data_IF_000734244933
#
_entry.id   IF_000734244933
#
_cell.length_a   1.000
_cell.length_b   1.000
_cell.length_c   1.000
_cell.angle_alpha   90.00
_cell.angle_beta   90.00
_cell.angle_gamma   90.00
#
_symmetry.space_group_name_H-M   'P 1'
#
loop_
_entity.id
_entity.type
_entity.pdbx_description
1 polymer ?
#
# COMPACT_ATOMS: atom_id res chain seq x y z
N UNK A 1 7.00 24.82 -11.80
CA UNK A 1 7.72 23.76 -12.43
C UNK A 1 7.91 22.02 -11.87
N UNK A 2 6.79 21.96 -10.45
CA UNK A 2 6.59 20.67 -9.93
C UNK A 2 5.93 19.82 -10.57
N UNK A 3 4.81 19.83 -11.58
CA UNK A 3 3.63 19.15 -12.50
C UNK A 3 4.76 18.59 -13.18
N UNK A 4 5.83 18.87 -14.22
CA UNK A 4 6.50 18.37 -14.86
C UNK A 4 7.23 16.70 -14.50
N UNK A 5 7.64 16.63 -13.00
CA UNK A 5 8.31 15.86 -12.83
C UNK A 5 7.00 14.58 -12.38
N UNK A 6 5.85 15.11 -12.31
CA UNK A 6 5.08 13.99 -11.68
C UNK A 6 4.18 13.11 -13.24
N UNK A 7 4.49 14.09 -14.46
CA UNK A 7 3.99 13.61 -16.09
C UNK A 7 5.06 12.80 -16.24
N UNK A 8 6.69 13.03 -15.94
CA UNK A 8 7.84 12.26 -16.19
C UNK A 8 7.80 10.94 -15.35
N UNK A 9 7.12 10.97 -14.01
CA UNK A 9 7.18 9.59 -13.74
C UNK A 9 5.64 8.43 -13.41
N UNK A 10 4.60 8.86 -14.51
CA UNK A 10 3.52 8.40 -14.61
C UNK A 10 3.98 6.96 -15.13
N UNK A 11 3.60 6.34 -15.28
CA UNK A 11 3.77 4.58 -15.55
C UNK A 11 5.31 4.37 -15.38
N UNK A 12 6.60 4.80 -14.38
CA UNK A 12 7.27 4.48 -14.41
C UNK A 12 7.43 3.08 -13.29
N UNK A 13 8.24 1.65 -13.81
CA UNK A 13 8.28 1.07 -12.89
C UNK A 13 8.22 1.38 -11.16
N UNK A 14 7.53 0.90 -10.40
CA UNK A 14 7.88 1.21 -8.70
C UNK A 14 8.98 0.84 -8.24
N UNK A 15 9.53 -0.21 -8.89
CA UNK A 15 11.31 -0.91 -8.63
C UNK A 15 12.18 0.22 -9.23
N UNK A 16 12.09 1.07 -9.73
CA UNK A 16 12.37 2.44 -10.19
C UNK A 16 12.61 3.38 -8.81
N UNK A 17 11.47 3.63 -8.94
CA UNK A 17 10.76 4.20 -8.12
C UNK A 17 11.83 4.63 -6.44
N UNK A 18 11.74 3.28 -6.20
CA UNK A 18 12.81 2.57 -4.76
C UNK A 18 13.81 2.72 -4.62
N UNK A 19 14.82 2.23 -6.31
CA UNK A 19 15.76 2.55 -6.90
C UNK A 19 16.65 4.12 -6.64
N UNK A 20 15.30 5.02 -6.67
CA UNK A 20 15.71 6.67 -6.66
C UNK A 20 15.87 6.82 -5.44
N UNK A 21 15.53 6.21 -4.22
CA UNK A 21 15.86 6.77 -2.85
C UNK A 21 14.46 6.86 -2.41
N UNK A 22 13.72 6.70 -2.58
CA UNK A 22 12.15 6.37 -1.66
C UNK A 22 12.22 5.29 -0.61
N UNK A 23 12.61 5.78 0.27
CA UNK A 23 12.96 4.69 1.10
C UNK A 23 11.92 4.65 2.13
N UNK A 24 10.98 5.41 1.83
CA UNK A 24 9.76 5.60 2.81
C UNK A 24 8.78 6.02 1.95
N UNK A 25 7.19 5.14 2.30
CA UNK A 25 5.82 5.31 1.56
C UNK A 25 4.91 5.46 2.56
N UNK A 26 4.44 6.37 2.25
CA UNK A 26 3.05 6.67 2.95
C UNK A 26 2.06 6.55 2.76
N UNK A 27 0.99 5.58 2.81
CA UNK A 27 -0.48 5.11 2.09
C UNK A 27 -1.29 5.56 2.89
N UNK A 28 -2.33 5.92 2.15
CA UNK A 28 -3.62 6.46 2.94
C UNK A 28 -4.48 5.19 2.29
N UNK A 29 -5.43 4.81 3.20
CA UNK A 29 -6.32 3.97 2.47
C UNK A 29 -7.43 3.99 2.99
N UNK A 30 -8.69 4.45 2.26
CA UNK A 30 -9.89 4.17 2.00
C UNK A 30 -10.73 3.07 1.81
N UNK A 31 -11.90 2.94 2.92
CA UNK A 31 -12.30 1.88 2.94
C UNK A 31 -13.44 1.83 1.27
N UNK A 32 -13.27 0.31 1.25
CA UNK A 32 -14.44 -0.19 0.09
C UNK A 32 -15.40 0.01 0.22
N UNK A 33 -16.59 0.79 -0.43
CA UNK A 33 -18.33 1.14 -0.34
C UNK A 33 -18.79 -0.38 0.38
N UNK A 34 -18.10 -1.46 -0.10
CA UNK A 34 -18.63 -2.95 0.20
C UNK A 34 -17.67 -3.70 1.65
N UNK A 35 -17.27 -3.13 2.19
CA UNK A 35 -16.39 -4.04 3.31
C UNK A 35 -17.28 -3.91 4.39
N UNK A 36 -17.95 -4.61 5.34
CA UNK A 36 -18.84 -4.95 6.07
C UNK A 36 -18.20 -4.55 7.78
N UNK A 37 -17.01 -3.72 7.79
CA UNK A 37 -16.48 -4.04 8.74
C UNK A 37 -16.08 -2.34 9.57
N UNK A 38 -16.05 -1.86 10.41
CA UNK A 38 -15.90 0.09 10.80
C UNK A 38 -14.26 0.07 10.16
N UNK A 39 -13.85 0.51 9.34
CA UNK A 39 -12.36 0.54 8.89
C UNK A 39 -11.95 2.17 8.68
N UNK A 40 -11.57 2.69 10.26
CA UNK A 40 -11.31 3.75 9.79
C UNK A 40 -10.26 4.17 9.08
N UNK A 41 -10.24 5.53 8.49
CA UNK A 41 -8.77 6.01 7.87
C UNK A 41 -7.59 5.21 8.37
N UNK A 42 -6.96 4.44 7.84
CA UNK A 42 -5.45 3.85 8.11
C UNK A 42 -4.54 4.44 7.58
N UNK A 43 -3.58 4.84 7.97
CA UNK A 43 -2.17 5.10 7.16
C UNK A 43 -1.37 3.58 7.14
N UNK A 44 -0.90 3.32 6.19
CA UNK A 44 0.19 2.36 6.09
C UNK A 44 1.60 2.86 5.86
N UNK A 45 2.82 3.17 6.60
CA UNK A 45 4.26 3.44 5.99
C UNK A 45 5.03 2.36 5.70
N UNK A 46 5.50 2.43 4.74
CA UNK A 46 6.28 1.25 4.10
C UNK A 46 7.67 1.75 4.25
N UNK A 47 8.72 0.48 4.89
CA UNK A 47 10.11 1.36 5.05
C UNK A 47 10.65 0.12 4.16
N UNK A 48 11.27 0.63 3.07
CA UNK A 48 12.19 -0.34 2.62
C UNK A 48 13.39 -0.02 2.86
N UNK A 49 14.17 -1.41 3.02
CA UNK A 49 15.37 -1.74 3.09
C UNK A 49 16.51 -1.56 2.07
N UNK A 50 17.68 -0.88 2.09
CA UNK A 50 18.36 -1.14 0.62
C UNK A 50 19.24 -2.44 0.24
N UNK A 51 19.07 -3.00 1.78
CA UNK A 51 20.11 -4.17 1.76
C UNK A 51 18.99 -5.53 1.58
N UNK A 52 17.09 -5.62 1.66
CA UNK A 52 16.62 -6.27 1.42
C UNK A 52 15.62 -6.43 0.25
N UNK A 53 15.93 -6.15 -0.77
CA UNK A 53 15.88 -5.22 -2.07
C UNK A 53 13.75 -5.99 -1.79
N UNK A 54 13.86 -7.49 -1.47
CA UNK A 54 12.65 -8.28 -1.69
C UNK A 54 11.37 -8.08 0.08
N UNK A 55 11.95 -7.05 0.67
CA UNK A 55 11.74 -6.92 1.75
C UNK A 55 11.44 -6.03 2.87
N UNK A 56 9.90 -5.35 2.84
CA UNK A 56 9.95 -3.91 3.48
C UNK A 56 9.21 -4.36 5.00
N UNK A 57 9.57 -3.16 5.77
CA UNK A 57 8.93 -2.86 7.27
C UNK A 57 7.13 -2.27 6.86
N UNK A 58 6.06 -3.13 7.14
CA UNK A 58 5.16 -2.50 7.09
C UNK A 58 4.08 -1.74 8.42
N UNK A 59 3.90 -1.15 8.29
CA UNK A 59 3.23 -0.89 9.87
C UNK A 59 2.29 0.06 9.71
N UNK A 60 1.11 -0.41 10.26
CA UNK A 60 -0.59 -0.16 10.14
C UNK A 60 -0.74 0.75 11.68
N UNK A 61 -1.02 2.14 10.96
CA UNK A 61 -1.03 3.01 12.07
C UNK A 61 -2.72 3.62 11.53
N UNK A 62 -3.55 3.02 12.96
CA UNK A 62 -5.56 3.21 13.36
C UNK A 62 -5.14 5.14 13.44
N UNK A 63 -6.11 5.50 12.75
CA UNK A 63 -6.38 6.83 12.65
C UNK A 63 -6.91 7.90 13.99
N UNK A 64 -6.85 6.92 15.38
CA UNK A 64 -6.70 7.58 16.43
C UNK A 64 -5.29 7.49 16.88
N UNK A 65 -4.06 7.10 16.48
CA UNK A 65 -2.60 7.05 16.76
C UNK A 65 -2.53 6.33 17.93
N UNK A 66 -3.56 5.73 18.23
CA UNK A 66 -3.30 4.36 19.43
C UNK A 66 -3.06 3.40 19.55
N UNK A 67 -3.30 2.69 18.37
CA UNK A 67 -2.94 1.65 17.80
C UNK A 67 -1.55 1.69 16.35
N UNK A 68 -1.22 0.63 17.11
CA UNK A 68 -0.01 0.29 15.59
C UNK A 68 0.51 -0.86 15.41
N UNK A 69 0.00 -1.33 14.73
CA UNK A 69 0.56 -2.57 14.56
C UNK A 69 1.91 -3.15 13.19
N UNK A 70 3.01 -3.63 13.81
CA UNK A 70 4.40 -3.60 12.22
C UNK A 70 4.09 -4.80 12.40
N UNK A 71 4.60 -5.33 10.66
CA UNK A 71 5.14 -6.50 10.37
C UNK A 71 6.41 -6.13 9.09
N UNK A 72 6.56 -7.32 8.89
CA UNK A 72 7.33 -7.42 7.91
C UNK A 72 6.65 -8.08 6.39
N UNK A 73 6.78 -7.36 5.18
CA UNK A 73 5.92 -7.74 3.99
C UNK A 73 7.24 -8.26 2.56
N UNK A 74 6.63 -9.29 2.30
CA UNK A 74 6.96 -9.58 0.75
C UNK A 74 7.42 -8.83 -0.12
N UNK A 75 7.78 -7.89 -0.84
CA UNK A 75 7.75 -7.33 -2.09
C UNK A 75 8.12 -7.96 -2.92
N UNK A 76 6.98 -7.96 -4.50
CA UNK A 76 7.05 -8.48 -5.40
C UNK A 76 6.86 -7.34 -6.71
N UNK A 77 7.68 -7.16 -7.93
CA UNK A 77 7.94 -6.44 -8.56
C UNK A 77 7.24 -7.37 -10.32
N UNK A 78 6.27 -6.87 -10.72
CA UNK A 78 5.52 -7.55 -12.00
C UNK A 78 6.32 -6.57 -12.93
N UNK A 79 7.22 -7.28 -13.73
CA UNK A 79 7.93 -6.76 -15.07
C UNK A 79 7.02 -6.12 -16.34
N UNK A 80 5.82 -6.64 -16.31
CA UNK A 80 5.53 -6.25 -17.53
C UNK A 80 4.60 -4.26 -17.32
N UNK A 81 4.13 -4.26 -16.08
CA UNK A 81 2.99 -2.94 -15.74
C UNK A 81 4.04 -1.97 -14.74
N UNK A 82 4.96 -2.21 -14.34
CA UNK A 82 5.90 -1.68 -13.58
C UNK A 82 4.96 -1.91 -12.22
N UNK A 83 3.66 -2.42 -11.51
CA UNK A 83 3.37 -2.54 -10.24
C UNK A 83 4.15 -3.37 -9.39
N UNK A 84 3.82 -2.86 -8.00
CA UNK A 84 4.12 -3.96 -7.00
C UNK A 84 3.61 -4.66 -6.17
N UNK A 85 3.38 -5.69 -5.85
CA UNK A 85 2.59 -6.46 -4.63
C UNK A 85 3.79 -6.28 -3.06
N UNK A 86 2.80 -6.18 -2.22
CA UNK A 86 3.60 -6.33 -0.95
C UNK A 86 2.64 -7.28 0.04
N UNK A 87 2.79 -8.38 0.12
CA UNK A 87 2.18 -9.24 0.78
C UNK A 87 2.76 -9.73 2.18
N UNK A 88 2.00 -10.11 3.30
CA UNK A 88 2.60 -10.61 4.43
C UNK A 88 1.06 -10.36 5.49
N UNK A 89 1.44 -10.72 6.80
CA UNK A 89 0.61 -11.00 7.58
C UNK A 89 0.97 -10.36 9.11
N UNK A 90 -0.33 -9.57 9.38
CA UNK A 90 -0.36 -8.51 10.85
C UNK A 90 -0.47 -9.84 12.01
N UNK A 91 0.40 -10.38 12.97
CA UNK A 91 0.19 -11.32 13.93
C UNK A 91 -0.27 -10.54 15.35
N UNK A 92 -0.65 -9.36 15.27
CA UNK A 92 -0.81 -8.35 16.57
C UNK A 92 -2.50 -7.73 16.40
N UNK A 93 -2.51 -7.45 14.68
CA UNK A 93 -3.79 -6.51 14.20
C UNK A 93 -4.94 -7.74 14.99
N UNK A 94 -5.57 -7.25 16.21
CA UNK A 94 -6.96 -7.30 16.63
C UNK A 94 -8.02 -8.30 16.10
N UNK A 95 -8.34 -7.11 14.82
CA UNK A 95 -9.42 -6.95 14.20
C UNK A 95 -9.18 -8.03 13.26
N UNK A 96 -7.99 -7.89 12.29
CA UNK A 96 -7.89 -9.05 11.31
C UNK A 96 -7.49 -10.71 12.41
N UNK A 97 -7.49 -10.50 13.10
CA UNK A 97 -7.23 -11.63 14.14
C UNK A 97 -8.82 -12.54 14.21
N UNK A 98 -9.75 -11.68 14.66
CA UNK A 98 -11.16 -11.79 15.19
C UNK A 98 -11.75 -12.13 13.68
N UNK A 99 -11.35 -11.32 12.36
CA UNK A 99 -12.24 -11.66 11.64
C UNK A 99 -11.38 -12.94 10.74
N UNK A 100 -10.68 -13.94 11.05
CA UNK A 100 -9.80 -14.83 10.34
C UNK A 100 -8.49 -14.44 9.38
N UNK A 101 -9.12 -13.15 9.44
CA UNK A 101 -8.15 -12.68 7.69
C UNK A 101 -6.62 -11.48 8.29
N UNK A 102 -5.98 -12.20 9.24
CA UNK A 102 -4.82 -11.57 9.75
C UNK A 102 -3.52 -11.73 8.13
N UNK A 103 -4.18 -12.03 6.95
CA UNK A 103 -3.16 -11.21 5.90
C UNK A 103 -3.50 -10.58 4.81
N UNK A 104 -2.35 -10.19 4.59
CA UNK A 104 -2.71 -8.75 3.29
C UNK A 104 -1.71 -8.89 2.30
N UNK A 105 -2.21 -8.66 1.63
CA UNK A 105 -1.64 -8.29 -0.20
C UNK A 105 -1.84 -6.82 -0.59
N UNK A 106 -0.74 -6.11 -0.43
CA UNK A 106 -1.54 -4.89 -0.69
C UNK A 106 -0.67 -4.58 -2.55
N UNK A 107 -1.57 -4.39 -3.47
CA UNK A 107 -1.04 -3.50 -4.99
C UNK A 107 -0.72 -2.39 -5.11
N UNK A 108 0.14 -1.68 -5.57
CA UNK A 108 0.38 -0.90 -5.90
C UNK A 108 1.08 -0.36 -7.65
N UNK A 109 0.35 0.98 -8.05
CA UNK A 109 1.20 1.04 -9.34
C UNK A 109 1.18 2.41 -9.80
N UNK A 110 2.24 2.62 -10.42
CA UNK A 110 2.29 4.13 -11.04
C UNK A 110 1.71 4.33 -12.34
N UNK A 111 0.67 3.53 -12.61
CA UNK A 111 0.22 3.36 -13.92
C UNK A 111 -1.40 3.96 -13.15
N UNK A 112 -1.68 5.36 -12.87
CA UNK A 112 -2.69 5.73 -12.40
C UNK A 112 -3.33 6.56 -12.94
N UNK A 113 -4.97 6.17 -12.92
CA UNK A 113 -5.80 7.00 -14.05
C UNK A 113 -5.81 8.75 -14.07
N UNK A 114 -6.16 9.76 -14.91
CA UNK A 114 -6.32 10.72 -15.21
C UNK A 114 -6.90 11.63 -13.97
N UNK A 115 -8.07 10.92 -13.34
CA UNK A 115 -8.80 11.20 -11.89
C UNK A 115 -7.77 11.31 -10.84
N UNK A 116 -7.46 10.09 -10.77
CA UNK A 116 -6.43 10.30 -9.66
C UNK A 116 -4.94 11.09 -9.53
N UNK A 117 -4.21 11.40 -10.96
CA UNK A 117 -2.98 12.09 -11.01
C UNK A 117 -3.89 13.56 -10.81
N UNK A 118 -4.94 13.97 -11.13
CA UNK A 118 -5.36 15.43 -10.70
C UNK A 118 -5.55 15.55 -9.30
N UNK A 119 -5.90 14.84 -8.59
CA UNK A 119 -6.04 14.55 -7.13
C UNK A 119 -4.77 14.56 -6.26
N UNK A 120 -3.81 14.80 -7.15
CA UNK A 120 -2.46 14.79 -6.28
C UNK A 120 -1.81 13.09 -6.26
N UNK A 121 -2.57 12.04 -6.17
CA UNK A 121 -1.87 10.88 -6.30
C UNK A 121 -0.53 10.83 -7.09
N UNK A 122 0.40 10.10 -6.23
CA UNK A 122 1.74 9.24 -7.26
C UNK A 122 1.44 7.65 -7.45
N UNK A 123 1.17 6.87 -6.86
CA UNK A 123 0.83 5.87 -6.19
C UNK A 123 -0.63 5.61 -6.23
N UNK A 124 -1.35 4.53 -6.89
CA UNK A 124 -2.77 3.92 -6.31
C UNK A 124 -2.89 2.54 -6.38
N UNK A 125 -3.80 1.90 -5.58
CA UNK A 125 -4.00 0.35 -5.69
C UNK A 125 -4.90 -0.05 -4.86
N UNK A 126 -4.72 -1.35 -4.20
CA UNK A 126 -6.13 -1.57 -3.69
C UNK A 126 -5.03 -2.62 -2.47
N UNK A 127 -5.95 -3.00 -1.08
CA UNK A 127 -5.72 -3.64 -0.05
C UNK A 127 -5.89 -4.54 -0.23
N UNK A 128 -6.28 -6.25 -0.21
CA UNK A 128 -6.75 -7.27 -0.01
C UNK A 128 -6.47 -7.75 1.48
N UNK A 129 -7.52 -8.18 2.22
CA UNK A 129 -7.16 -8.97 3.51
C UNK A 129 -7.58 -10.08 3.31
N UNK A 130 -7.38 -11.45 4.13
CA UNK A 130 -7.43 -12.68 4.07
C UNK A 130 -6.72 -13.47 4.91
N UNK A 131 -7.04 -14.98 4.30
CA UNK A 131 -6.72 -16.32 4.75
C UNK A 131 -6.16 -16.81 3.86
N UNK A 132 -4.47 -16.78 3.47
CA UNK A 132 -4.07 -17.80 2.65
C UNK A 132 -4.11 -19.28 3.15
N UNK A 133 -3.97 -19.81 4.12
CA UNK A 133 -4.62 -21.00 4.01
C UNK A 133 -5.87 -21.25 3.65
N UNK A 134 -6.85 -20.74 3.78
CA UNK A 134 -8.37 -20.99 3.13
C UNK A 134 -8.37 -20.41 2.26
N UNK A 135 -7.67 -19.70 1.33
CA UNK A 135 -7.73 -19.09 0.15
C UNK A 135 -8.58 -18.35 0.20
N UNK A 136 -9.57 -17.50 1.03
CA UNK A 136 -10.08 -16.55 1.56
C UNK A 136 -9.36 -14.82 0.54
N UNK A 137 -9.62 -14.00 0.20
CA UNK A 137 -9.28 -12.58 -0.12
C UNK A 137 -10.35 -11.95 -0.30
N UNK A 138 -9.88 -10.96 0.18
CA UNK A 138 -11.47 -9.80 0.17
C UNK A 138 -10.84 -8.41 -0.02
N UNK A 139 -11.05 -7.59 -0.95
CA UNK A 139 -10.47 -6.00 -1.06
C UNK A 139 -11.11 -5.75 -0.11
N UNK A 140 -10.41 -5.01 0.15
CA UNK A 140 -11.11 -3.80 1.69
C UNK A 140 -11.01 -2.32 1.46
N UNK A 141 -10.01 -1.83 0.68
CA UNK A 141 -9.18 -0.31 0.91
C UNK A 141 -8.75 -0.28 -0.68
N UNK A 142 -9.11 0.61 -0.52
CA UNK A 142 -8.45 1.66 -1.91
C UNK A 142 -7.29 2.46 -1.37
N UNK A 143 -5.98 1.94 -2.28
CA UNK A 143 -4.80 2.56 -1.45
C UNK A 143 -4.32 3.52 -2.62
N UNK A 144 -3.89 4.70 -1.76
CA UNK A 144 -3.13 5.62 -2.79
C UNK A 144 -2.17 6.54 -2.25
N UNK A 145 -0.78 6.75 -2.45
CA UNK A 145 -0.21 7.88 -1.81
C UNK A 145 0.05 9.15 -2.52
N UNK A 146 0.11 10.68 -1.38
CA UNK A 146 -0.07 11.67 -2.24
C UNK A 146 0.95 11.68 -2.14
N UNK A 147 1.40 13.16 -3.34
CA UNK A 147 2.68 13.44 -3.33
C UNK A 147 2.72 14.49 -2.22
N UNK A 148 3.65 14.88 -1.99
CA UNK A 148 4.31 15.43 -0.99
C UNK A 148 4.39 17.10 -1.51
N UNK A 149 3.91 18.23 -0.70
CA UNK A 149 3.79 19.61 -1.71
C UNK A 149 2.86 20.03 -2.63
N UNK A 150 1.93 19.42 -2.22
CA UNK A 150 0.08 19.96 -2.60
C UNK A 150 -0.38 20.77 -1.44
#
# INVERSE_FOLDING_TARGET
MVQLFYYENRGIPCSHLLRNGMKKIIIQLEACENWPYPSSESKWLLIFNRFLRNWCKVIQMTSGGTKRYETIGHVTFTKLEGSMFITGKFKQDSTGIQQKMPHFCLFLTTNITDVDFHRGYLLTGMVERGNRKLGIWESTHYAYVKREGY
#
